data_IF_597090835745
#
_entry.id   IF_597090835745
#
_cell.length_a   1.000
_cell.length_b   1.000
_cell.length_c   1.000
_cell.angle_alpha   90.00
_cell.angle_beta   90.00
_cell.angle_gamma   90.00
#
_symmetry.space_group_name_H-M   'P 1'
#
loop_
_entity.id
_entity.type
_entity.pdbx_description
1 polymer ?
#
# COMPACT_ATOMS: atom_id res chain seq x y z
N UNK A 1 -11.61 18.37 4.99
CA UNK A 1 -12.34 17.13 4.52
C UNK A 1 -12.45 15.56 5.18
N UNK A 2 -13.53 14.78 5.37
CA UNK A 2 -13.90 14.01 6.58
C UNK A 2 -12.77 12.91 5.93
N UNK A 3 -11.99 12.99 4.47
CA UNK A 3 -10.95 11.97 3.80
C UNK A 3 -9.63 12.44 4.79
N UNK A 4 -9.10 13.81 5.01
CA UNK A 4 -8.16 13.94 5.70
C UNK A 4 -8.06 13.50 7.26
N UNK A 5 -8.86 13.20 7.83
CA UNK A 5 -8.90 12.41 9.17
C UNK A 5 -8.40 10.91 9.23
N UNK A 6 -8.47 10.19 7.40
CA UNK A 6 -8.12 8.97 7.17
C UNK A 6 -6.64 9.39 6.46
N UNK A 7 -6.29 10.00 6.14
CA UNK A 7 -5.36 10.16 5.28
C UNK A 7 -4.25 10.59 6.43
N UNK A 8 -4.42 11.53 7.07
CA UNK A 8 -3.31 11.92 8.22
C UNK A 8 -4.03 12.35 9.65
N UNK A 9 -4.23 11.21 10.04
CA UNK A 9 -5.28 11.65 11.54
C UNK A 9 -4.09 12.05 12.72
N UNK A 10 -4.34 13.66 12.50
CA UNK A 10 -3.61 14.05 13.72
C UNK A 10 -3.34 14.00 15.36
N UNK A 11 -4.90 13.68 15.84
CA UNK A 11 -5.04 13.10 17.31
C UNK A 11 -4.69 11.69 17.07
N UNK A 12 -4.42 11.40 18.77
CA UNK A 12 -3.72 9.51 18.90
C UNK A 12 -4.65 9.14 18.95
N UNK A 13 -6.12 8.88 19.44
CA UNK A 13 -7.45 8.36 19.36
C UNK A 13 -7.59 8.16 18.17
N UNK A 14 -7.78 8.52 17.09
CA UNK A 14 -7.87 8.80 16.10
C UNK A 14 -6.97 8.12 15.01
N UNK A 15 -5.59 7.95 15.01
CA UNK A 15 -4.59 7.01 14.82
C UNK A 15 -5.18 5.73 14.81
N UNK A 16 -5.01 5.64 16.79
CA UNK A 16 -5.64 4.30 16.89
C UNK A 16 -6.80 3.48 16.32
N UNK A 17 -7.84 4.19 16.39
CA UNK A 17 -9.46 3.61 15.44
C UNK A 17 -8.97 3.44 13.55
N UNK A 18 -8.28 4.86 13.33
CA UNK A 18 -8.11 4.38 12.16
C UNK A 18 -6.97 2.98 11.61
N UNK A 19 -6.01 2.92 12.46
CA UNK A 19 -5.42 1.31 12.26
C UNK A 19 -6.23 0.27 12.50
N UNK A 20 -6.87 0.14 13.15
CA UNK A 20 -7.94 -0.93 13.91
C UNK A 20 -8.62 -1.48 12.61
N UNK A 21 -9.04 -0.28 11.90
CA UNK A 21 -10.20 -0.36 10.98
C UNK A 21 -9.12 -1.01 9.61
N UNK A 22 -7.89 -0.62 9.29
CA UNK A 22 -6.99 -1.00 7.65
C UNK A 22 -6.11 -1.82 8.34
N UNK A 23 -5.49 -1.87 9.45
CA UNK A 23 -4.40 -3.07 9.85
C UNK A 23 -5.04 -4.09 11.06
N UNK A 24 -5.97 -5.01 10.85
CA UNK A 24 -5.74 -5.77 11.59
C UNK A 24 -4.25 -6.83 12.40
N UNK A 25 -4.42 -6.68 13.31
CA UNK A 25 -2.94 -7.36 13.90
C UNK A 25 -2.41 -8.50 13.30
N UNK A 26 -3.49 -9.77 12.32
CA UNK A 26 -3.06 -10.38 11.12
C UNK A 26 -2.23 -10.07 10.37
N UNK A 27 -2.42 -8.86 10.09
CA UNK A 27 -1.44 -7.85 9.12
C UNK A 27 -0.31 -8.21 9.28
N UNK A 28 0.26 -7.98 10.60
CA UNK A 28 1.76 -7.58 10.94
C UNK A 28 2.53 -9.00 10.64
N UNK A 29 1.94 -10.26 11.27
CA UNK A 29 2.59 -11.55 11.38
C UNK A 29 2.36 -12.08 10.11
N UNK A 30 1.54 -11.70 8.53
CA UNK A 30 1.75 -12.34 7.56
C UNK A 30 3.23 -11.37 7.01
N UNK A 31 2.98 -10.40 7.16
CA UNK A 31 3.97 -9.73 6.52
C UNK A 31 5.51 -9.94 6.81
N UNK A 32 5.38 -10.02 8.20
CA UNK A 32 6.94 -11.15 8.80
C UNK A 32 7.01 -12.43 8.69
N UNK A 33 6.15 -13.24 8.39
CA UNK A 33 5.79 -14.55 7.33
C UNK A 33 7.06 -14.22 6.14
N UNK A 34 6.14 -13.58 5.56
CA UNK A 34 6.50 -13.15 4.32
C UNK A 34 7.92 -12.57 3.59
N UNK A 35 8.32 -11.90 4.98
CA UNK A 35 9.83 -11.36 4.75
C UNK A 35 10.86 -12.47 5.50
N UNK A 36 10.18 -13.36 5.93
CA UNK A 36 11.28 -14.31 6.42
C UNK A 36 11.36 -15.50 5.09
N UNK A 37 10.08 -15.75 4.60
CA UNK A 37 9.99 -16.45 3.27
C UNK A 37 10.69 -15.43 1.66
N UNK A 38 10.91 -14.26 1.53
CA UNK A 38 10.95 -13.75 0.62
C UNK A 38 12.12 -12.62 0.55
N UNK A 39 13.54 -12.68 1.74
CA UNK A 39 14.25 -11.55 1.93
C UNK A 39 14.63 -10.58 1.02
N UNK A 40 14.35 -10.72 -0.14
CA UNK A 40 14.61 -10.09 -1.17
C UNK A 40 13.56 -8.85 -1.97
N UNK A 41 12.62 -9.47 -1.89
CA UNK A 41 11.37 -8.62 -2.22
C UNK A 41 11.36 -7.18 -1.38
N UNK A 42 10.83 -6.20 -2.06
CA UNK A 42 10.21 -4.72 -1.71
C UNK A 42 8.78 -4.76 -1.14
N UNK A 43 8.69 -4.88 0.37
CA UNK A 43 7.08 -4.55 0.56
C UNK A 43 7.14 -3.22 1.00
N UNK A 44 5.80 -2.94 0.13
CA UNK A 44 5.79 -1.77 -0.05
C UNK A 44 4.07 -1.37 0.60
N UNK A 45 3.63 -0.78 1.30
CA UNK A 45 2.26 -0.24 1.78
C UNK A 45 1.66 0.77 0.88
N UNK A 46 0.96 0.30 0.41
CA UNK A 46 0.12 1.33 -0.50
C UNK A 46 -1.31 1.58 -0.17
N UNK A 47 -1.71 3.03 0.23
CA UNK A 47 -2.95 3.30 1.23
C UNK A 47 -3.52 4.57 0.13
N UNK A 48 -4.63 3.80 -0.13
CA UNK A 48 -5.49 4.36 -1.06
C UNK A 48 -6.62 5.05 -0.33
N UNK A 49 -6.81 6.19 -0.62
CA UNK A 49 -7.92 7.26 -0.58
C UNK A 49 -8.65 8.17 -1.86
N UNK A 50 -10.22 7.86 -1.46
CA UNK A 50 -11.01 8.83 -2.68
C UNK A 50 -11.01 7.87 -3.87
N UNK A 51 -10.99 8.32 -5.04
CA UNK A 51 -11.44 8.08 -6.50
C UNK A 51 -10.34 7.39 -6.71
N UNK A 52 -8.92 7.80 -6.55
CA UNK A 52 -7.73 7.57 -7.29
C UNK A 52 -7.90 5.71 -6.77
N UNK A 53 -8.27 5.02 -5.78
CA UNK A 53 -8.77 3.77 -5.47
C UNK A 53 -9.59 3.02 -6.21
N UNK A 54 -10.39 3.77 -7.23
CA UNK A 54 -11.01 3.08 -8.39
C UNK A 54 -9.73 2.60 -9.55
N UNK A 55 -8.63 3.16 -9.31
CA UNK A 55 -7.84 3.07 -10.47
C UNK A 55 -7.19 2.18 -10.89
N UNK A 56 -7.32 1.49 -11.88
CA UNK A 56 -6.00 0.10 -11.79
C UNK A 56 -4.68 0.22 -12.24
N UNK A 57 -4.30 0.37 -10.64
CA UNK A 57 -3.05 0.92 -10.68
C UNK A 57 -1.97 -0.42 -10.34
N UNK A 58 -2.33 -1.43 -10.32
CA UNK A 58 -1.10 -2.42 -10.08
C UNK A 58 -1.33 -3.25 -11.61
N UNK A 59 -2.40 -3.20 -12.50
CA UNK A 59 -2.61 -2.98 -14.06
C UNK A 59 -1.19 -2.68 -14.72
N UNK A 60 -1.50 -1.01 -14.40
CA UNK A 60 -0.61 -0.16 -14.99
C UNK A 60 0.77 -0.30 -14.65
N UNK A 61 0.99 -0.80 -13.07
CA UNK A 61 2.18 -1.24 -13.18
C UNK A 61 3.07 -2.31 -13.85
N UNK A 62 2.75 -2.97 -13.50
CA UNK A 62 2.78 -4.28 -14.50
C UNK A 62 2.82 -4.37 -15.82
N UNK A 63 2.10 -3.88 -16.65
CA UNK A 63 2.70 -2.84 -18.06
C UNK A 63 3.40 -1.89 -18.60
N UNK A 64 3.88 -1.08 -17.14
CA UNK A 64 4.31 -0.12 -17.57
C UNK A 64 6.04 -0.45 -17.15
N UNK A 65 6.86 -1.31 -15.77
CA UNK A 65 7.60 -1.78 -15.45
C UNK A 65 8.04 -2.84 -15.84
N UNK A 66 9.02 -3.72 -15.85
CA UNK A 66 9.64 -4.66 -16.01
C UNK A 66 9.65 -5.45 -14.41
N UNK A 67 7.88 -5.46 -13.39
CA UNK A 67 8.27 -5.61 -12.05
C UNK A 67 7.47 -6.55 -12.37
N UNK A 68 7.47 -7.83 -11.45
CA UNK A 68 6.41 -9.00 -10.57
C UNK A 68 5.44 -8.05 -9.19
N UNK A 69 4.41 -7.73 -8.99
CA UNK A 69 3.74 -7.73 -8.20
C UNK A 69 2.78 -8.90 -7.40
N UNK A 70 3.01 -9.09 -5.89
CA UNK A 70 2.29 -10.05 -5.33
C UNK A 70 1.57 -9.38 -4.25
N UNK A 71 0.28 -9.51 -4.31
CA UNK A 71 -0.55 -8.68 -3.08
C UNK A 71 -0.04 -10.14 -1.86
N UNK A 72 0.37 -9.25 -0.96
CA UNK A 72 0.78 -10.22 0.21
C UNK A 72 -0.68 -9.86 1.41
N UNK A 73 -1.36 -8.79 1.52
CA UNK A 73 -2.59 -8.50 2.23
C UNK A 73 -3.26 -7.15 1.72
N UNK A 74 -4.54 -7.08 1.52
CA UNK A 74 -5.03 -5.60 1.82
C UNK A 74 -6.33 -5.56 2.44
N UNK A 75 -6.97 -4.44 2.83
CA UNK A 75 -8.44 -4.21 3.13
C UNK A 75 -8.71 -2.70 2.58
N UNK A 76 -9.75 -2.97 1.32
CA UNK A 76 -9.98 -1.46 1.02
C UNK A 76 -11.63 -1.68 1.37
N UNK A 77 -11.79 -0.65 1.88
CA UNK A 77 -13.79 -0.62 2.20
C UNK A 77 -14.37 0.89 1.08
N UNK A 78 -15.01 0.70 0.85
CA UNK A 78 -15.74 1.75 0.14
C UNK A 78 -16.16 2.71 1.26
N UNK A 79 -16.05 3.92 0.93
CA UNK A 79 -16.57 5.09 1.52
C UNK A 79 -17.41 6.05 0.88
N UNK A 80 -18.13 7.13 1.61
CA UNK A 80 -19.11 7.78 0.99
C UNK A 80 -18.44 8.58 -0.41
N UNK A 81 -16.92 9.18 -0.05
CA UNK A 81 -15.86 9.79 -0.89
C UNK A 81 -14.87 9.00 -2.00
N UNK A 82 -14.89 7.80 -1.74
CA UNK A 82 -14.28 6.71 -2.73
C UNK A 82 -14.27 5.73 -1.86
N UNK A 83 -12.89 5.20 -1.92
CA UNK A 83 -13.05 3.86 -1.46
C UNK A 83 -11.25 4.56 -0.23
N UNK A 84 -11.18 4.02 0.80
CA UNK A 84 -10.26 4.10 2.03
C UNK A 84 -9.71 2.98 2.37
N UNK A 85 -8.11 2.46 2.00
CA UNK A 85 -7.47 1.52 2.84
C UNK A 85 -6.33 1.22 2.30
N UNK A 86 -5.75 -0.49 2.30
CA UNK A 86 -4.12 -0.29 2.63
C UNK A 86 -4.07 -1.66 2.16
N UNK A 87 -3.16 -1.76 1.20
CA UNK A 87 -2.28 -3.20 0.26
C UNK A 87 -1.18 -3.12 0.89
N UNK A 88 -0.57 -4.24 0.89
CA UNK A 88 0.64 -4.49 1.06
C UNK A 88 1.01 -5.32 -0.07
N UNK A 89 2.08 -5.16 -0.64
CA UNK A 89 2.11 -5.65 -2.10
C UNK A 89 4.08 -5.73 -1.91
N UNK A 90 4.32 -6.70 -2.30
CA UNK A 90 5.83 -7.34 -2.95
C UNK A 90 5.91 -6.96 -3.92
N UNK A 91 6.92 -6.18 -4.15
CA UNK A 91 7.79 -5.76 -5.61
C UNK A 91 8.82 -6.42 -5.97
N UNK A 92 8.90 -7.17 -7.29
CA UNK A 92 10.51 -8.01 -7.19
C UNK A 92 10.37 -7.37 -8.60
N UNK A 93 11.78 -7.38 -8.98
CA UNK A 93 12.40 -6.54 -10.48
C UNK A 93 13.81 -6.18 -10.37
N UNK A 94 14.23 -5.57 -11.33
CA UNK A 94 15.74 -4.77 -11.24
C UNK A 94 15.20 -3.90 -10.55
N UNK A 95 16.36 -3.89 -9.52
CA UNK A 95 15.91 -2.39 -8.67
C UNK A 95 16.10 -1.09 -9.11
N UNK A 96 16.19 -1.01 -10.53
CA UNK A 96 16.14 0.02 -10.80
C UNK A 96 14.57 0.48 -11.72
N UNK A 97 14.03 -0.82 -11.72
CA UNK A 97 12.72 -0.85 -12.33
C UNK A 97 11.72 -0.79 -10.98
N UNK A 98 11.86 -1.45 -9.77
CA UNK A 98 11.07 -1.48 -8.72
C UNK A 98 11.25 0.34 -8.23
N UNK A 99 12.32 0.96 -8.40
CA UNK A 99 12.03 2.31 -7.70
C UNK A 99 11.82 3.43 -8.48
N UNK A 100 11.29 3.26 -10.42
CA UNK A 100 10.57 3.73 -11.28
C UNK A 100 9.25 3.44 -11.12
N UNK A 101 9.16 2.09 -10.49
CA UNK A 101 7.64 1.97 -9.82
C UNK A 101 7.07 2.23 -8.78
N UNK A 102 7.95 2.10 -7.66
CA UNK A 102 7.19 3.78 -6.90
C UNK A 102 7.09 4.69 -6.53
N UNK A 103 8.17 5.37 -7.70
CA UNK A 103 8.01 6.70 -8.03
C UNK A 103 6.81 6.80 -9.07
N UNK A 104 6.38 6.23 -9.24
CA UNK A 104 4.96 6.42 -10.50
C UNK A 104 4.07 6.11 -9.83
N UNK A 105 3.63 5.24 -8.43
CA UNK A 105 2.98 5.08 -7.45
C UNK A 105 2.84 6.66 -6.94
N UNK A 106 3.95 7.19 -6.60
CA UNK A 106 3.89 8.28 -5.20
C UNK A 106 3.67 9.36 -5.97
N UNK A 107 3.26 9.71 -7.87
CA UNK A 107 2.89 10.26 -8.58
C UNK A 107 1.49 10.38 -8.82
N UNK A 108 0.51 8.91 -8.48
CA UNK A 108 -0.67 8.74 -8.24
C UNK A 108 -1.24 9.32 -7.56
N UNK A 109 -1.01 10.02 -6.48
CA UNK A 109 -1.94 10.46 -5.32
C UNK A 109 -2.42 8.97 -4.58
N UNK A 110 -1.32 7.98 -4.27
CA UNK A 110 -1.71 7.10 -3.51
C UNK A 110 -0.24 7.02 -2.54
N UNK A 111 -0.26 7.03 -1.14
CA UNK A 111 0.43 7.42 -0.30
C UNK A 111 1.20 5.41 -0.05
N UNK A 112 2.64 5.59 -0.45
CA UNK A 112 3.43 4.57 -0.89
C UNK A 112 4.38 4.80 0.56
N UNK A 113 4.38 3.63 1.48
CA UNK A 113 5.60 3.60 2.54
C UNK A 113 6.47 2.35 2.44
N UNK A 114 7.35 2.73 2.35
CA UNK A 114 8.60 1.25 2.03
C UNK A 114 8.56 0.50 3.53
N UNK A 115 8.10 -0.35 3.67
CA UNK A 115 8.65 -1.63 5.07
C UNK A 115 9.88 -2.22 4.88
N UNK A 116 10.43 -2.86 3.87
CA UNK A 116 11.79 -3.02 3.62
C UNK A 116 12.59 -2.77 2.86
N UNK A 117 13.89 -2.76 2.44
CA UNK A 117 14.56 -2.54 2.06
C UNK A 117 15.46 -3.79 1.88
N UNK A 118 15.33 -4.80 0.41
CA UNK A 118 16.30 -6.17 0.19
C UNK A 118 17.72 -5.10 0.42
#
# INVERSE_FOLDING_TARGET
>A
PVLDVFRKPKEEMTKEFVKQITEPEETTDAIKQMLADHPEGHIVQLTFVGEEAESPLITQLIRTFDVEVNIVQGKITKIHEGSYGTLFVALNGQKEEVERAIAFIQSKKVEVEVITYA
#
